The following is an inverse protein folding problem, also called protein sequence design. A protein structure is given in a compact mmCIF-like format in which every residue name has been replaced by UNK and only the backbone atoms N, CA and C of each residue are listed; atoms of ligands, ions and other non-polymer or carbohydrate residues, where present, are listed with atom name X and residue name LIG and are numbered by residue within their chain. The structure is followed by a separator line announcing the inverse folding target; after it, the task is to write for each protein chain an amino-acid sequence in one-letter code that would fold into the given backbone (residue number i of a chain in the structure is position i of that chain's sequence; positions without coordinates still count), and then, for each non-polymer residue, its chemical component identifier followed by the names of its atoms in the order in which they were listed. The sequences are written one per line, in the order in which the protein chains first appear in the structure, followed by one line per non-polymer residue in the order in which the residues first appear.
data_IF_408229133871
#
_entry.id   IF_408229133871
#
_cell.length_a   1.000
_cell.length_b   1.000
_cell.length_c   1.000
_cell.angle_alpha   90.00
_cell.angle_beta   90.00
_cell.angle_gamma   90.00
#
_symmetry.space_group_name_H-M   'P 1'
#
loop_
_entity.id
_entity.type
_entity.pdbx_description
1 polymer ?
#
# COMPACT_ATOMS: atom_id res chain seq x y z
N UNK A 1 -30.25 -9.27 42.40
CA UNK A 1 -31.62 -9.72 41.84
C UNK A 1 -30.71 -9.64 40.29
N UNK A 2 -30.24 -11.10 39.68
CA UNK A 2 -30.20 -11.49 38.35
C UNK A 2 -30.98 -11.06 37.70
N UNK A 3 -31.89 -10.72 37.17
CA UNK A 3 -32.84 -11.13 36.15
C UNK A 3 -31.75 -11.72 34.85
N UNK A 4 -32.06 -13.01 34.33
CA UNK A 4 -31.31 -13.59 33.26
C UNK A 4 -32.51 -13.12 32.27
N UNK A 5 -31.91 -12.35 31.11
CA UNK A 5 -32.33 -11.27 30.21
C UNK A 5 -32.08 -12.03 28.67
N UNK A 6 -32.56 -14.03 28.57
CA UNK A 6 -32.74 -14.80 27.51
C UNK A 6 -33.36 -15.89 28.14
N UNK A 7 -34.38 -15.36 28.78
CA UNK A 7 -35.61 -16.53 29.04
C UNK A 7 -36.92 -16.50 28.33
N UNK A 8 -37.13 -16.80 27.15
CA UNK A 8 -37.84 -16.41 26.05
C UNK A 8 -37.50 -16.60 24.39
N UNK A 9 -36.36 -16.45 24.25
CA UNK A 9 -35.55 -16.51 22.94
C UNK A 9 -35.83 -17.78 22.51
N UNK A 10 -36.33 -18.08 21.05
CA UNK A 10 -36.51 -19.41 20.90
C UNK A 10 -35.65 -20.19 19.89
N UNK A 11 -34.75 -21.50 20.17
CA UNK A 11 -33.72 -22.39 19.79
C UNK A 11 -33.04 -21.97 18.65
N UNK A 12 -31.64 -21.58 18.58
CA UNK A 12 -31.72 -21.53 16.95
C UNK A 12 -31.97 -22.97 16.32
N UNK A 13 -32.43 -22.28 15.01
CA UNK A 13 -32.60 -23.52 13.57
C UNK A 13 -32.04 -24.61 12.95
N UNK A 14 -30.60 -24.25 13.53
CA UNK A 14 -29.71 -25.50 13.25
C UNK A 14 -29.85 -26.54 13.85
N UNK A 15 -30.36 -26.39 15.08
CA UNK A 15 -30.93 -27.98 15.53
C UNK A 15 -31.68 -28.71 15.15
N UNK A 16 -33.23 -28.08 14.48
CA UNK A 16 -33.89 -28.91 13.42
C UNK A 16 -33.50 -29.08 12.37
N UNK A 17 -32.44 -28.81 11.63
CA UNK A 17 -31.82 -29.48 10.33
C UNK A 17 -30.98 -30.80 10.96
N UNK A 18 -30.61 -30.54 12.10
CA UNK A 18 -29.73 -31.44 12.60
C UNK A 18 -30.74 -33.15 13.04
N UNK A 19 -32.12 -32.65 13.72
CA UNK A 19 -33.18 -33.90 13.86
C UNK A 19 -33.54 -34.32 12.61
N UNK A 20 -33.77 -33.68 11.34
CA UNK A 20 -34.62 -33.94 10.10
C UNK A 20 -33.47 -35.01 9.40
N UNK A 21 -32.46 -34.64 9.63
CA UNK A 21 -31.21 -35.25 8.28
C UNK A 21 -31.37 -36.57 9.66
N UNK A 22 -31.52 -37.31 10.92
CA UNK A 22 -31.37 -38.20 11.38
C UNK A 22 -32.28 -39.50 11.30
N UNK A 23 -33.54 -38.93 10.73
CA UNK A 23 -34.69 -39.97 10.62
C UNK A 23 -35.21 -40.10 9.29
N UNK A 24 -34.17 -39.51 8.45
CA UNK A 24 -34.31 -40.07 6.81
C UNK A 24 -33.50 -41.10 6.23
N UNK A 25 -32.05 -41.24 7.14
CA UNK A 25 -30.95 -42.33 7.33
C UNK A 25 -31.34 -43.97 7.41
N UNK A 26 -32.88 -43.89 8.04
CA UNK A 26 -33.24 -45.37 8.66
C UNK A 26 -34.17 -46.10 7.94
N UNK A 27 -34.60 -45.96 6.47
CA UNK A 27 -35.79 -46.49 5.76
C UNK A 27 -35.44 -46.53 4.80
N UNK A 28 -34.77 -47.00 4.45
CA UNK A 28 -34.86 -47.58 2.88
C UNK A 28 -33.77 -48.50 2.10
N UNK A 29 -34.29 -49.53 2.75
CA UNK A 29 -33.46 -51.15 2.05
C UNK A 29 -34.89 -51.68 1.31
N UNK A 30 -34.91 -51.89 -0.16
CA UNK A 30 -35.70 -53.09 -0.65
C UNK A 30 -36.10 -52.34 -2.01
N UNK A 31 -35.76 -53.52 -3.04
CA UNK A 31 -36.24 -54.21 -4.28
C UNK A 31 -36.77 -52.57 -4.92
N UNK A 32 -36.71 -52.89 -6.24
CA UNK A 32 -36.73 -53.96 -7.69
C UNK A 32 -36.40 -53.21 -8.85
N UNK A 33 -35.85 -54.07 -9.70
CA UNK A 33 -35.73 -54.24 -11.24
C UNK A 33 -36.47 -53.96 -12.46
N UNK A 34 -35.59 -53.57 -13.59
CA UNK A 34 -35.66 -54.08 -14.76
C UNK A 34 -36.91 -53.36 -15.63
N UNK A 35 -36.39 -52.72 -16.80
CA UNK A 35 -36.27 -53.58 -17.75
C UNK A 35 -36.11 -52.30 -19.24
N UNK A 36 -34.58 -51.98 -19.56
CA UNK A 36 -34.05 -52.05 -20.97
C UNK A 36 -34.69 -52.00 -22.07
N UNK A 37 -34.32 -50.78 -23.19
CA UNK A 37 -34.25 -51.19 -24.74
C UNK A 37 -32.97 -50.50 -25.02
N UNK A 38 -31.92 -50.58 -25.46
CA UNK A 38 -31.34 -51.62 -26.37
C UNK A 38 -30.63 -50.17 -26.93
N UNK A 39 -29.74 -50.04 -27.56
CA UNK A 39 -28.89 -49.98 -28.93
C UNK A 39 -27.19 -50.37 -28.94
N UNK A 40 -26.53 -50.77 -29.83
CA UNK A 40 -25.20 -50.94 -29.87
C UNK A 40 -24.29 -49.79 -30.47
N UNK A 41 -22.88 -49.48 -30.24
CA UNK A 41 -22.14 -49.59 -30.69
C UNK A 41 -20.53 -49.49 -30.24
N UNK A 42 -19.87 -50.42 -30.55
CA UNK A 42 -18.23 -50.33 -30.01
C UNK A 42 -17.57 -49.54 -30.53
N UNK A 43 -16.81 -48.37 -29.36
CA UNK A 43 -15.28 -48.29 -29.92
C UNK A 43 -14.38 -48.50 -28.46
N UNK A 44 -13.21 -48.50 -29.05
CA UNK A 44 -12.20 -48.79 -27.79
C UNK A 44 -11.15 -47.52 -27.75
N UNK A 45 -11.46 -46.95 -26.78
CA UNK A 45 -9.61 -46.03 -26.63
C UNK A 45 -9.45 -45.91 -24.64
N UNK A 46 -8.76 -45.61 -24.62
CA UNK A 46 -7.98 -46.00 -23.27
C UNK A 46 -8.12 -45.20 -21.86
N UNK A 47 -8.53 -44.84 -20.84
CA UNK A 47 -8.88 -44.24 -19.39
C UNK A 47 -7.00 -44.35 -18.85
N UNK A 48 -5.95 -43.54 -18.25
CA UNK A 48 -4.94 -44.36 -17.92
C UNK A 48 -5.21 -44.59 -16.42
N UNK A 49 -4.81 -45.32 -15.19
CA UNK A 49 -4.55 -45.48 -14.33
C UNK A 49 -4.10 -44.84 -13.61
N UNK A 50 -3.92 -44.33 -12.67
CA UNK A 50 -3.08 -43.57 -11.67
C UNK A 50 -2.67 -44.66 -10.83
N UNK A 51 -1.31 -45.10 -10.63
CA UNK A 51 -0.37 -46.17 -10.45
C UNK A 51 0.23 -45.02 -8.48
N UNK A 52 -0.64 -45.61 -7.68
CA UNK A 52 0.41 -44.69 -6.26
C UNK A 52 1.26 -45.89 -6.12
N UNK A 53 2.68 -45.51 -6.04
CA UNK A 53 3.36 -45.88 -5.76
C UNK A 53 4.68 -45.40 -4.72
N UNK A 54 3.98 -45.70 -3.28
CA UNK A 54 5.09 -45.04 -1.96
C UNK A 54 6.23 -45.60 -2.51
N UNK A 55 7.60 -44.48 -2.38
CA UNK A 55 8.70 -45.77 -2.05
C UNK A 55 9.21 -45.61 -1.26
N UNK A 56 8.65 -46.02 0.03
CA UNK A 56 9.70 -45.19 1.52
C UNK A 56 10.59 -46.66 1.75
N UNK A 57 11.87 -46.46 1.68
CA UNK A 57 13.15 -47.41 1.86
C UNK A 57 13.45 -46.74 3.37
N UNK A 58 13.11 -47.84 4.24
CA UNK A 58 13.91 -47.64 5.49
C UNK A 58 15.13 -48.03 5.20
N UNK A 59 16.36 -47.63 5.36
CA UNK A 59 18.00 -47.74 5.87
C UNK A 59 17.60 -48.20 7.55
N UNK A 60 18.69 -49.20 7.61
CA UNK A 60 18.43 -49.56 9.29
C UNK A 60 20.02 -48.83 9.33
N UNK A 61 20.53 -49.09 10.96
CA UNK A 61 21.75 -48.80 11.50
C UNK A 61 22.59 -49.61 11.64
N UNK A 62 23.78 -49.52 11.63
CA UNK A 62 25.10 -50.07 11.90
C UNK A 62 26.28 -48.97 12.00
N UNK A 63 26.30 -48.92 13.83
CA UNK A 63 27.61 -48.34 14.36
C UNK A 63 28.79 -49.41 13.80
N UNK A 64 30.30 -48.39 13.78
CA UNK A 64 31.35 -48.44 14.22
C UNK A 64 32.22 -47.77 13.67
N UNK A 65 32.95 -46.76 14.12
CA UNK A 65 34.29 -45.59 14.35
C UNK A 65 35.22 -46.24 13.58
N UNK A 66 36.55 -45.64 13.81
CA UNK A 66 36.96 -44.45 11.95
C UNK A 66 38.76 -44.89 11.92
N UNK A 67 38.60 -44.53 10.97
CA UNK A 67 40.48 -44.00 10.77
C UNK A 67 40.79 -44.13 9.21
N UNK A 68 41.17 -42.75 8.44
CA UNK A 68 42.64 -42.86 7.30
C UNK A 68 42.87 -43.60 6.60
N UNK A 69 42.05 -42.68 5.15
CA UNK A 69 43.20 -42.09 4.27
C UNK A 69 43.05 -41.32 3.24
N UNK A 70 42.92 -40.23 2.54
CA UNK A 70 42.58 -39.75 1.26
C UNK A 70 43.74 -40.84 0.17
N UNK A 71 43.06 -40.51 -0.53
CA UNK A 71 43.24 -39.74 -1.77
C UNK A 71 42.32 -39.20 -2.98
N UNK A 72 42.28 -37.35 -3.13
CA UNK A 72 41.95 -36.76 -4.26
C UNK A 72 41.18 -37.62 -5.21
N UNK A 73 39.84 -37.29 -5.00
CA UNK A 73 38.82 -36.70 -6.31
C UNK A 73 38.51 -35.80 -6.37
N UNK A 74 38.71 -34.66 -7.99
CA UNK A 74 37.60 -34.12 -8.41
C UNK A 74 36.75 -32.99 -7.52
N UNK A 75 37.02 -31.72 -8.35
CA UNK A 75 36.40 -30.06 -7.49
C UNK A 75 34.89 -30.32 -8.41
N UNK A 76 33.77 -31.04 -7.63
CA UNK A 76 32.15 -30.84 -7.91
C UNK A 76 32.23 -29.22 -8.08
N UNK A 77 32.32 -29.34 -10.41
CA UNK A 77 31.68 -27.42 -10.13
C UNK A 77 30.14 -27.82 -9.76
N UNK A 78 29.67 -26.63 -8.68
CA UNK A 78 28.75 -26.74 -7.94
C UNK A 78 29.08 -25.34 -8.56
N UNK A 79 28.00 -24.85 -9.53
CA UNK A 79 28.44 -23.69 -10.24
C UNK A 79 27.36 -23.21 -8.74
N UNK A 80 27.53 -22.46 -7.92
CA UNK A 80 27.33 -21.40 -7.38
C UNK A 80 27.30 -20.01 -7.76
N UNK A 81 26.13 -19.62 -8.44
CA UNK A 81 25.92 -18.20 -9.09
C UNK A 81 26.09 -17.68 -7.58
N UNK A 82 27.12 -17.13 -7.46
CA UNK A 82 27.28 -15.64 -6.32
C UNK A 82 26.34 -14.82 -6.78
N UNK A 83 24.96 -14.60 -6.17
CA UNK A 83 24.41 -13.17 -6.00
C UNK A 83 24.74 -12.40 -5.33
N UNK A 84 25.90 -12.16 -5.56
CA UNK A 84 26.85 -11.10 -5.09
C UNK A 84 27.36 -10.30 -6.18
N UNK A 85 25.81 -9.23 -6.59
CA UNK A 85 26.40 -8.23 -7.64
C UNK A 85 26.60 -6.79 -6.35
N UNK A 86 27.24 -6.89 -5.94
CA UNK A 86 28.09 -5.64 -5.66
C UNK A 86 27.92 -4.42 -6.41
N UNK A 87 26.71 -4.08 -6.93
CA UNK A 87 26.14 -2.87 -7.79
C UNK A 87 26.50 -1.50 -7.71
N UNK A 88 27.70 -0.87 -7.77
CA UNK A 88 28.02 0.31 -7.71
C UNK A 88 26.90 1.13 -6.81
N UNK A 89 26.65 2.13 -6.16
CA UNK A 89 25.82 2.35 -5.43
C UNK A 89 24.96 4.01 -6.88
N UNK A 90 26.19 3.96 -7.47
CA UNK A 90 25.91 5.16 -8.78
C UNK A 90 24.79 4.38 -9.71
N UNK A 91 24.96 3.25 -10.05
CA UNK A 91 24.17 2.08 -10.95
C UNK A 91 22.71 1.65 -10.01
N UNK A 92 22.58 1.92 -8.83
CA UNK A 92 21.36 1.42 -8.02
C UNK A 92 20.64 2.73 -7.84
N UNK A 93 21.20 4.05 -7.88
CA UNK A 93 20.63 5.08 -8.25
C UNK A 93 19.93 5.47 -9.10
N UNK A 94 20.85 5.26 -10.48
CA UNK A 94 20.44 4.74 -12.33
C UNK A 94 19.40 4.04 -12.30
N UNK A 95 19.20 2.63 -11.49
CA UNK A 95 18.49 2.05 -11.76
C UNK A 95 16.73 2.20 -10.84
N UNK A 96 17.02 3.23 -9.63
CA UNK A 96 15.78 3.35 -8.97
C UNK A 96 15.09 5.28 -10.07
N UNK A 97 15.59 5.94 -10.89
CA UNK A 97 15.34 6.99 -11.77
C UNK A 97 14.34 6.28 -12.66
N UNK A 98 15.10 5.09 -13.13
CA UNK A 98 14.39 4.27 -14.05
C UNK A 98 13.18 4.13 -13.74
N UNK A 99 13.09 3.01 -12.78
CA UNK A 99 11.82 2.72 -12.33
C UNK A 99 11.38 3.57 -11.67
N UNK A 100 11.57 4.77 -11.30
CA UNK A 100 10.58 6.16 -10.88
C UNK A 100 9.82 6.35 -11.70
N UNK A 101 10.28 6.43 -13.31
CA UNK A 101 9.84 7.04 -14.21
C UNK A 101 8.61 5.98 -15.14
N UNK A 102 8.93 4.78 -14.65
CA UNK A 102 7.86 3.34 -15.64
C UNK A 102 6.84 3.15 -13.89
N UNK A 103 6.90 3.34 -13.26
CA UNK A 103 6.04 2.86 -11.94
C UNK A 103 4.66 3.75 -11.96
N UNK A 104 4.77 5.18 -13.01
CA UNK A 104 3.41 6.16 -12.72
C UNK A 104 2.44 5.24 -14.03
N UNK A 105 3.18 4.08 -15.11
CA UNK A 105 2.15 4.16 -15.99
C UNK A 105 1.96 2.76 -15.39
N UNK A 106 0.53 2.69 -15.27
CA UNK A 106 -0.03 1.40 -15.14
C UNK A 106 0.39 -0.13 -15.75
N UNK A 107 0.47 -0.03 -17.04
CA UNK A 107 1.08 -1.26 -18.53
C UNK A 107 2.13 -2.17 -17.47
N UNK A 108 3.22 -1.10 -16.49
CA UNK A 108 4.46 -0.92 -16.39
C UNK A 108 4.90 -1.31 -14.88
N UNK A 109 3.80 -0.63 -13.97
CA UNK A 109 3.53 -0.71 -12.79
C UNK A 109 3.90 -2.37 -11.94
N UNK A 110 3.37 -3.18 -12.55
CA UNK A 110 3.38 -4.70 -11.82
C UNK A 110 4.75 -4.98 -11.70
N UNK A 111 5.70 -4.41 -12.99
CA UNK A 111 6.94 -5.16 -13.35
C UNK A 111 7.47 -3.98 -12.02
N UNK A 112 7.38 -2.86 -12.52
CA UNK A 112 8.58 -1.74 -11.82
C UNK A 112 7.90 -2.45 -10.13
N UNK A 113 7.29 -2.62 -9.66
CA UNK A 113 6.88 -2.32 -7.89
C UNK A 113 7.92 -4.07 -7.72
N UNK A 114 7.68 -4.99 -8.64
CA UNK A 114 8.80 -6.35 -8.47
C UNK A 114 10.05 -5.67 -8.33
N UNK A 115 10.43 -4.81 -8.88
CA UNK A 115 11.84 -4.39 -8.93
C UNK A 115 12.10 -3.58 -8.05
N UNK A 116 11.41 -2.85 -7.35
CA UNK A 116 11.82 -2.03 -6.21
C UNK A 116 11.55 -3.00 -4.89
N UNK A 117 10.26 -4.31 -4.88
CA UNK A 117 10.78 -4.85 -3.86
C UNK A 117 12.06 -5.91 -3.71
N UNK A 118 12.27 -6.09 -4.65
CA UNK A 118 13.84 -6.93 -4.94
C UNK A 118 15.27 -5.72 -4.38
N UNK A 119 15.00 -4.61 -4.80
CA UNK A 119 15.93 -3.31 -4.11
C UNK A 119 15.90 -3.26 -2.41
N UNK A 120 14.60 -3.35 -1.98
CA UNK A 120 14.09 -3.26 -0.27
C UNK A 120 14.63 -4.94 -0.08
N UNK A 121 14.46 -5.91 -0.43
CA UNK A 121 15.17 -7.12 -0.12
C UNK A 121 16.48 -6.91 -0.17
N UNK A 122 17.46 -6.83 -1.02
CA UNK A 122 18.57 -6.82 -1.36
C UNK A 122 19.66 -5.69 -0.67
N UNK A 123 18.92 -4.80 0.48
CA UNK A 123 19.33 -4.23 1.13
C UNK A 123 19.77 -2.96 0.57
N UNK A 124 19.44 -2.46 -0.83
CA UNK A 124 19.48 -1.79 -1.70
C UNK A 124 19.40 -0.05 -1.75
N UNK A 125 18.54 -0.14 -0.45
CA UNK A 125 18.34 0.76 0.27
C UNK A 125 18.78 1.54 1.34
N UNK A 126 19.05 2.77 1.35
CA UNK A 126 19.97 2.66 2.65
C UNK A 126 20.30 4.79 2.51
N UNK A 127 20.78 4.89 3.82
CA UNK A 127 20.91 6.83 3.51
C UNK A 127 21.30 7.59 2.70
N UNK A 128 22.23 7.11 1.38
CA UNK A 128 22.43 7.28 0.24
C UNK A 128 21.56 7.69 -0.83
N UNK A 129 20.63 6.35 -1.03
CA UNK A 129 19.57 6.13 -1.76
C UNK A 129 18.30 6.28 -1.15
N UNK A 130 18.07 6.71 0.04
CA UNK A 130 16.93 6.54 0.53
C UNK A 130 15.46 7.74 -0.15
N UNK A 131 16.21 8.77 -0.54
CA UNK A 131 15.30 9.84 -1.35
C UNK A 131 15.04 9.53 -2.82
N UNK A 132 15.97 8.24 -2.80
CA UNK A 132 15.69 8.12 -5.00
C UNK A 132 14.33 6.62 -5.04
N UNK A 133 14.92 5.64 -3.35
CA UNK A 133 13.34 5.05 -3.10
C UNK A 133 12.31 5.96 -2.97
N UNK A 134 12.16 6.57 -2.13
CA UNK A 134 11.15 8.01 -1.58
C UNK A 134 10.76 8.48 -2.81
N UNK A 135 11.31 8.85 -4.04
CA UNK A 135 10.95 9.43 -5.05
C UNK A 135 10.24 7.76 -5.75
N UNK A 136 10.64 7.22 -5.89
CA UNK A 136 10.03 5.88 -6.57
C UNK A 136 8.14 5.54 -5.72
N UNK A 137 8.30 6.02 -4.79
CA UNK A 137 6.88 5.48 -3.76
C UNK A 137 6.08 6.50 -4.14
N UNK A 138 6.59 8.20 -3.99
CA UNK A 138 5.62 9.49 -4.81
C UNK A 138 5.17 8.88 -6.03
N UNK A 139 6.20 8.76 -7.21
CA UNK A 139 5.77 8.15 -8.31
C UNK A 139 5.01 7.57 -8.58
N UNK A 140 4.78 6.31 -7.75
CA UNK A 140 3.78 5.80 -7.26
C UNK A 140 2.01 6.10 -7.11
N UNK A 141 2.60 7.08 -5.83
CA UNK A 141 1.29 7.40 -5.43
C UNK A 141 0.61 8.46 -6.41
N UNK A 142 1.39 8.93 -7.08
CA UNK A 142 0.98 9.64 -8.46
C UNK A 142 0.64 9.74 -9.75
N UNK A 143 0.07 8.17 -9.42
CA UNK A 143 -0.57 7.61 -10.90
C UNK A 143 -2.03 7.91 -11.03
N UNK A 144 -2.49 7.95 -12.17
CA UNK A 144 -3.93 8.27 -11.89
C UNK A 144 -4.80 7.20 -11.96
N UNK A 145 -4.49 5.87 -11.68
CA UNK A 145 -5.00 4.69 -11.19
C UNK A 145 -4.69 4.64 -10.16
N UNK A 146 -6.27 4.30 -9.45
CA UNK A 146 -6.34 3.95 -7.74
C UNK A 146 -5.77 3.03 -7.26
N UNK A 147 -4.86 2.72 -6.32
CA UNK A 147 -4.30 2.20 -5.63
C UNK A 147 -5.14 0.45 -5.52
N UNK A 148 -6.58 0.79 -5.18
CA UNK A 148 -7.71 -0.30 -5.26
C UNK A 148 -8.36 -0.84 -6.10
N UNK A 149 -7.48 -0.49 -7.17
CA UNK A 149 -8.40 -1.18 -8.55
C UNK A 149 -7.62 -2.64 -8.74
N UNK A 150 -8.76 -3.38 -9.06
CA UNK A 150 -8.51 -5.08 -8.94
C UNK A 150 -6.95 -5.35 -9.80
N UNK A 151 -6.78 -4.48 -10.76
CA UNK A 151 -5.32 -4.53 -11.77
C UNK A 151 -4.52 -4.37 -10.98
N UNK A 152 -4.08 -3.94 -10.51
CA UNK A 152 -3.12 -3.16 -9.84
C UNK A 152 -2.55 -3.55 -8.26
N UNK A 153 -4.21 -3.42 -7.51
CA UNK A 153 -4.22 -3.30 -6.08
C UNK A 153 -2.91 -4.18 -5.46
N UNK A 154 -2.98 -5.99 -5.88
CA UNK A 154 -1.86 -6.71 -4.94
C UNK A 154 -0.70 -6.15 -5.09
N UNK A 155 -0.27 -5.56 -6.43
CA UNK A 155 1.34 -4.90 -6.86
C UNK A 155 1.33 -3.71 -5.73
N UNK A 156 0.42 -2.66 -5.88
CA UNK A 156 0.31 -1.94 -4.38
C UNK A 156 0.71 -2.27 -2.75
N UNK A 157 -0.32 -2.97 -2.54
CA UNK A 157 -0.08 -3.86 -1.35
C UNK A 157 1.04 -4.36 -1.30
N UNK A 158 1.54 -5.22 -2.15
CA UNK A 158 2.83 -5.96 -1.77
C UNK A 158 4.15 -5.15 -1.79
N UNK A 159 3.98 -3.72 -2.49
CA UNK A 159 5.04 -2.60 -2.53
C UNK A 159 4.93 -1.91 -1.82
N UNK A 160 4.16 -1.23 -1.48
CA UNK A 160 4.40 -0.06 0.36
C UNK A 160 3.88 -0.96 1.44
N UNK A 161 3.54 -2.62 1.95
CA UNK A 161 4.09 -3.27 2.53
C UNK A 161 5.72 -3.56 3.20
N UNK A 162 6.33 -4.41 1.58
CA UNK A 162 7.45 -4.22 1.50
C UNK A 162 8.38 -2.98 2.07
N UNK A 163 7.70 -1.63 1.45
CA UNK A 163 8.39 -0.38 1.77
C UNK A 163 8.41 0.04 3.43
N UNK A 164 7.17 -0.42 4.35
CA UNK A 164 7.64 -0.36 5.58
C UNK A 164 9.13 -1.09 6.06
N UNK A 165 9.83 -1.94 5.38
CA UNK A 165 11.19 -2.60 6.19
C UNK A 165 12.33 -1.29 5.59
N UNK A 166 12.07 -1.01 4.85
CA UNK A 166 13.05 -0.23 4.33
C UNK A 166 13.06 1.83 5.37
N UNK A 167 11.59 1.48 6.06
CA UNK A 167 11.48 2.94 6.38
C UNK A 167 12.27 3.79 7.81
N UNK A 168 13.42 2.85 8.64
CA UNK A 168 14.31 3.30 8.94
C UNK A 168 15.37 4.55 8.40
N UNK A 169 15.20 4.33 7.07
CA UNK A 169 16.00 5.22 6.21
C UNK A 169 15.63 6.57 5.85
N UNK A 170 14.18 6.78 5.89
CA UNK A 170 13.22 7.60 6.18
C UNK A 170 13.47 9.02 6.40
N UNK A 171 13.41 9.78 6.46
CA UNK A 171 13.20 11.09 7.10
C UNK A 171 11.59 10.73 8.13
N UNK A 172 11.81 12.07 8.84
CA UNK A 172 10.18 11.86 9.65
C UNK A 172 9.25 12.45 8.63
N UNK A 173 9.12 13.51 7.76
CA UNK A 173 8.33 13.80 6.48
C UNK A 173 7.87 12.47 5.47
N UNK A 174 8.81 12.06 5.23
CA UNK A 174 8.90 10.51 4.08
C UNK A 174 7.82 9.69 4.69
N UNK A 175 8.57 9.65 6.40
CA UNK A 175 7.57 8.27 7.11
C UNK A 175 6.41 8.60 7.36
N UNK A 176 5.87 9.66 7.37
CA UNK A 176 4.70 10.50 7.84
C UNK A 176 3.89 9.95 6.06
N UNK A 177 4.66 10.73 5.38
CA UNK A 177 3.96 10.41 3.81
C UNK A 177 3.49 8.33 3.53
N UNK A 178 4.74 7.80 4.36
CA UNK A 178 4.59 6.47 3.87
C UNK A 178 3.61 5.86 4.51
N UNK A 179 3.22 6.38 5.91
CA UNK A 179 1.97 5.87 6.64
C UNK A 179 0.73 6.50 6.04
N UNK A 180 0.66 7.39 5.62
CA UNK A 180 -0.82 7.58 4.67
C UNK A 180 -0.86 6.69 3.24
N UNK A 181 0.72 6.73 2.83
CA UNK A 181 0.21 5.81 1.30
C UNK A 181 -0.29 4.60 2.39
N UNK A 182 0.39 3.71 3.33
CA UNK A 182 0.14 2.49 3.72
C UNK A 182 -1.50 2.32 3.43
N UNK A 183 -1.92 3.44 4.10
CA UNK A 183 -3.77 3.47 4.57
C UNK A 183 -4.04 2.78 3.15
N UNK A 184 -3.94 3.51 2.44
CA UNK A 184 -4.31 3.75 0.92
C UNK A 184 -4.10 2.84 0.13
N UNK A 185 -2.68 1.94 0.37
CA UNK A 185 -2.65 1.14 -0.80
C UNK A 185 -2.69 -0.52 -0.04
N UNK A 186 -2.58 -0.59 1.16
CA UNK A 186 -2.15 -1.60 1.96
C UNK A 186 -3.53 -2.08 2.74
N UNK A 187 -4.14 -0.99 4.03
CA UNK A 187 -5.65 -1.24 4.56
C UNK A 187 -6.40 -1.34 3.70
N UNK A 188 -6.38 -0.15 2.83
CA UNK A 188 -7.90 -0.02 1.83
C UNK A 188 -7.91 -1.67 0.97
N UNK A 189 -6.55 -1.97 0.81
CA UNK A 189 -7.01 -3.41 -0.20
C UNK A 189 -7.55 -4.50 0.60
N UNK A 190 -7.02 -4.77 1.82
CA UNK A 190 -6.71 -5.15 2.86
C UNK A 190 -8.53 -5.24 3.21
N UNK A 191 -9.03 -4.35 3.31
CA UNK A 191 -10.90 -4.24 3.65
C UNK A 191 -11.62 -4.96 2.30
N UNK A 192 -10.70 -5.05 0.99
CA UNK A 192 -11.51 -5.47 -0.27
C UNK A 192 -11.11 -6.72 -0.13
N UNK A 193 -11.06 -7.70 0.64
CA UNK A 193 -11.20 -8.98 0.78
C UNK A 193 -11.89 -9.86 1.11
N UNK A 194 -12.35 -11.15 0.27
CA UNK A 194 -13.58 -11.88 1.17
C UNK A 194 -13.60 -12.86 2.32
N UNK A 195 -12.28 -12.42 2.94
CA UNK A 195 -11.58 -13.19 4.08
C UNK A 195 -11.90 -12.70 5.34
N UNK A 196 -13.30 -12.97 5.81
CA UNK A 196 -13.57 -12.37 7.31
C UNK A 196 -12.86 -12.21 8.65
N UNK A 197 -11.56 -12.99 8.58
CA UNK A 197 -10.65 -13.12 9.58
C UNK A 197 -9.61 -11.58 8.67
N UNK A 198 -9.24 -11.79 7.75
CA UNK A 198 -8.28 -10.82 7.37
C UNK A 198 -9.37 -9.25 7.26
N UNK A 199 -10.36 -9.10 6.63
CA UNK A 199 -11.22 -8.10 7.28
C UNK A 199 -11.10 -7.41 8.25
N UNK A 200 -11.56 -8.65 9.55
CA UNK A 200 -11.87 -8.24 11.64
C UNK A 200 -10.45 -7.72 11.73
N UNK A 201 -9.47 -8.53 11.38
CA UNK A 201 -8.16 -7.88 11.77
C UNK A 201 -7.46 -6.74 11.46
N UNK A 202 -7.44 -6.50 10.01
CA UNK A 202 -7.73 -4.95 9.37
C UNK A 202 -8.82 -3.64 9.75
N UNK A 203 -9.69 -4.12 9.95
CA UNK A 203 -10.28 -3.09 10.81
C UNK A 203 -10.37 -3.39 12.56
N UNK A 204 -9.75 -3.83 13.08
CA UNK A 204 -9.08 -3.72 14.80
C UNK A 204 -8.01 -2.85 14.30
N UNK A 205 -7.13 -3.11 13.47
CA UNK A 205 -5.64 -2.10 13.09
C UNK A 205 -6.12 -0.68 12.78
N UNK A 206 -7.50 -0.57 11.72
CA UNK A 206 -7.74 0.28 11.22
C UNK A 206 -8.55 1.49 12.90
N UNK A 207 -9.38 0.67 13.94
CA UNK A 207 -9.70 1.09 14.62
C UNK A 207 -8.49 1.92 16.09
N UNK A 208 -8.06 0.91 16.06
CA UNK A 208 -6.55 1.32 16.36
C UNK A 208 -5.73 2.82 15.88
N UNK A 209 -5.73 2.67 14.86
CA UNK A 209 -5.29 3.49 14.05
C UNK A 209 -5.94 4.90 14.24
N UNK A 210 -7.48 5.10 14.34
CA UNK A 210 -8.34 5.96 14.77
C UNK A 210 -8.08 5.96 16.32
N UNK A 211 -8.06 5.66 16.86
CA UNK A 211 -7.63 5.99 18.32
C UNK A 211 -6.59 6.77 18.73
N UNK A 212 -5.39 6.54 17.98
CA UNK A 212 -4.12 7.23 18.19
C UNK A 212 -4.41 8.38 17.81
N UNK A 213 -5.29 9.09 17.08
CA UNK A 213 -5.59 10.48 16.27
C UNK A 213 -5.41 11.40 17.77
N UNK A 214 -4.38 12.80 17.65
CA UNK A 214 -5.01 13.80 18.54
C UNK A 214 -6.07 14.49 18.06
N UNK A 215 -7.25 14.94 19.31
CA UNK A 215 -8.41 15.21 19.52
C UNK A 215 -8.87 16.42 18.36
N UNK A 216 -9.21 15.91 17.31
CA UNK A 216 -9.53 17.46 16.20
C UNK A 216 -10.10 18.17 16.93
N UNK A 217 -9.20 19.49 16.39
CA UNK A 217 -9.98 21.26 17.26
C UNK A 217 -11.01 21.65 15.90
N UNK A 218 -11.61 23.09 16.48
CA UNK A 218 -12.09 23.55 15.65
C UNK A 218 -11.56 24.20 14.68
N UNK A 219 -10.40 24.62 14.82
CA UNK A 219 -9.71 24.98 13.73
C UNK A 219 -9.47 24.02 12.73
N UNK A 220 -9.17 22.60 12.56
CA UNK A 220 -9.20 21.42 11.82
C UNK A 220 -10.58 21.40 11.23
N UNK A 221 -11.43 21.56 11.98
CA UNK A 221 -12.71 21.23 10.92
C UNK A 221 -12.92 22.54 10.12
N UNK A 222 -12.30 23.80 10.36
CA UNK A 222 -12.55 25.06 9.52
C UNK A 222 -11.83 24.60 8.48
N UNK A 223 -10.68 23.83 8.56
CA UNK A 223 -9.72 23.91 7.63
C UNK A 223 -9.67 22.69 6.54
N UNK A 224 -10.30 22.27 6.58
CA UNK A 224 -10.85 20.80 5.95
C UNK A 224 -12.24 20.92 5.48
N UNK A 225 -13.02 21.47 6.24
CA UNK A 225 -14.53 22.65 5.68
C UNK A 225 -14.31 23.37 4.42
N UNK A 226 -13.16 23.73 4.66
CA UNK A 226 -12.68 25.12 3.29
C UNK A 226 -12.26 24.16 1.91
N UNK A 227 -11.25 23.14 2.18
CA UNK A 227 -10.72 22.45 1.38
C UNK A 227 -11.67 21.41 0.42
N UNK A 228 -12.77 21.39 1.33
CA UNK A 228 -14.13 20.49 0.10
C UNK A 228 -14.56 21.32 -0.40
N UNK A 229 -14.36 22.81 -0.36
CA UNK A 229 -15.56 23.67 -0.88
C UNK A 229 -14.71 24.27 -1.84
N UNK A 230 -13.38 23.83 -2.19
CA UNK A 230 -12.65 24.46 -3.17
C UNK A 230 -12.54 23.50 -4.54
N UNK A 231 -12.61 21.83 -4.44
CA UNK A 231 -12.74 20.96 -4.79
C UNK A 231 -13.77 20.95 -5.64
N UNK A 232 -15.14 21.54 -4.60
CA UNK A 232 -16.55 21.62 -5.55
C UNK A 232 -16.97 22.31 -6.25
N UNK A 233 -16.11 23.39 -5.90
CA UNK A 233 -16.44 25.04 -6.86
C UNK A 233 -15.31 24.51 -8.17
N UNK A 234 -14.40 24.02 -8.06
CA UNK A 234 -13.08 23.97 -9.64
C UNK A 234 -14.46 22.62 -10.26
N UNK A 235 -15.30 21.59 -9.73
CA UNK A 235 -16.08 20.64 -10.22
C UNK A 235 -17.14 21.07 -11.26
N UNK A 236 -17.19 22.35 -11.46
CA UNK A 236 -18.65 23.10 -11.92
C UNK A 236 -18.74 23.94 -13.38
N UNK A 237 -17.61 24.24 -13.67
CA UNK A 237 -17.16 25.08 -14.93
C UNK A 237 -16.89 24.04 -15.91
N UNK A 238 -17.70 23.23 -16.42
CA UNK A 238 -17.85 22.93 -18.09
C UNK A 238 -18.88 23.66 -18.55
N UNK A 239 -18.91 24.49 -19.39
CA UNK A 239 -19.63 24.66 -21.07
C UNK A 239 -19.71 26.09 -21.28
N UNK A 240 -18.78 26.89 -21.26
CA UNK A 240 -18.44 27.30 -23.17
C UNK A 240 -17.42 28.38 -23.67
N UNK A 241 -16.64 28.00 -24.51
CA UNK A 241 -15.85 28.23 -25.17
C UNK A 241 -16.07 28.84 -26.21
N UNK A 242 -16.24 30.26 -26.29
CA UNK A 242 -15.96 31.13 -27.51
C UNK A 242 -15.09 32.30 -27.13
N UNK A 243 -14.08 32.64 -28.23
CA UNK A 243 -13.16 33.64 -28.02
C UNK A 243 -13.35 34.82 -28.36
N UNK A 244 -12.60 35.73 -27.86
CA UNK A 244 -12.74 36.84 -28.40
C UNK A 244 -11.14 37.39 -27.59
N UNK A 245 -10.10 37.72 -28.42
CA UNK A 245 -8.83 38.60 -28.74
C UNK A 245 -8.98 40.05 -27.65
N UNK A 246 -8.27 40.43 -26.60
CA UNK A 246 -7.28 41.89 -26.05
C UNK A 246 -6.41 41.89 -25.25
N UNK A 247 -5.73 42.56 -25.97
CA UNK A 247 -4.60 42.67 -24.85
C UNK A 247 -4.27 43.41 -23.79
N UNK A 248 -3.17 43.38 -22.57
CA UNK A 248 -3.11 44.06 -21.41
C UNK A 248 -3.47 45.74 -20.91
N UNK A 249 -3.89 45.56 -20.03
CA UNK A 249 -3.86 47.17 -19.84
C UNK A 249 -3.38 47.20 -18.19
N UNK A 250 -2.52 47.76 -17.90
CA UNK A 250 -1.85 48.08 -17.05
C UNK A 250 -2.94 48.98 -15.50
N UNK A 251 -2.87 48.41 -14.75
CA UNK A 251 -2.09 49.61 -13.31
C UNK A 251 -2.67 49.54 -12.33
N UNK A 252 -1.81 49.11 -11.02
CA UNK A 252 -1.42 50.02 -9.98
C UNK A 252 -0.53 49.33 -9.12
N UNK A 253 0.58 49.67 -9.07
CA UNK A 253 1.61 49.96 -7.64
C UNK A 253 2.72 51.11 -8.38
N UNK A 254 2.21 52.69 -7.09
CA UNK A 254 3.85 53.73 -7.05
C UNK A 254 4.65 53.00 -6.67
N UNK A 255 5.61 52.94 -7.05
CA UNK A 255 6.48 53.51 -6.54
C UNK A 255 7.72 53.96 -7.60
N UNK A 256 7.63 55.32 -7.29
CA UNK A 256 8.47 56.05 -8.26
C UNK A 256 9.69 55.98 -8.05
N UNK A 257 10.11 55.37 -9.69
CA UNK A 257 11.31 54.57 -9.99
C UNK A 257 12.48 55.87 -10.29
N UNK A 258 13.21 56.41 -9.29
CA UNK A 258 14.18 57.43 -9.94
C UNK A 258 14.52 57.75 -11.19
N UNK A 259 13.96 58.39 -12.28
CA UNK A 259 14.09 58.81 -13.88
C UNK A 259 16.24 58.85 -14.02
N UNK A 260 16.83 59.26 -13.26
CA UNK A 260 18.31 59.45 -12.93
C UNK A 260 19.04 58.61 -12.62
N UNK A 261 18.45 57.72 -11.70
CA UNK A 261 18.97 56.35 -11.10
C UNK A 261 20.23 57.28 -10.13
N UNK A 262 20.25 58.16 -9.37
CA UNK A 262 21.14 59.08 -8.98
C UNK A 262 20.81 58.31 -7.39
N UNK A 263 20.08 57.85 -6.92
CA UNK A 263 19.91 57.13 -5.52
C UNK A 263 20.85 55.53 -5.62
N UNK A 264 21.08 55.58 -7.18
CA UNK A 264 22.68 54.83 -6.85
C UNK A 264 23.81 54.96 -6.38
N UNK A 265 24.08 56.60 -6.28
CA UNK A 265 25.59 57.27 -5.97
C UNK A 265 25.60 57.95 -4.94
N UNK A 266 24.39 57.65 -3.95
CA UNK A 266 24.44 58.23 -2.65
C UNK A 266 24.57 57.27 -1.82
N UNK A 267 26.18 57.19 -1.08
CA UNK A 267 26.43 56.08 -0.46
C UNK A 267 25.51 55.97 0.96
N UNK A 268 24.40 55.03 1.49
CA UNK A 268 23.42 55.51 2.40
C UNK A 268 24.75 54.77 3.57
N UNK A 269 24.74 55.40 4.52
CA UNK A 269 25.59 55.50 5.95
C UNK A 269 24.24 55.13 6.92
N UNK A 270 24.86 53.59 6.92
CA UNK A 270 24.09 53.43 8.49
C UNK A 270 23.11 52.04 8.10
N UNK A 271 23.41 51.30 8.95
CA UNK A 271 23.92 50.85 10.23
C UNK A 271 24.71 49.33 10.52
N UNK A 272 25.80 49.22 11.03
CA UNK A 272 26.49 48.02 11.12
C UNK A 272 26.06 47.34 12.80
N UNK A 273 25.02 46.48 12.27
CA UNK A 273 24.29 45.70 13.12
C UNK A 273 23.21 44.64 12.70
N UNK A 274 23.56 43.37 12.11
CA UNK A 274 23.14 42.71 11.59
C UNK A 274 23.36 41.27 11.18
N UNK A 275 23.91 40.77 12.69
CA UNK A 275 24.84 39.10 12.15
C UNK A 275 24.01 38.39 13.61
N UNK A 276 23.40 38.83 14.78
CA UNK A 276 22.57 38.26 15.79
C UNK A 276 20.93 37.76 15.39
N UNK A 277 20.46 38.65 14.89
CA UNK A 277 19.07 38.47 14.71
C UNK A 277 18.41 37.10 13.62
N UNK A 278 19.43 36.88 12.44
CA UNK A 278 18.97 36.56 11.75
C UNK A 278 18.95 34.10 12.36
N UNK A 279 19.23 34.37 13.25
CA UNK A 279 19.51 32.86 13.88
C UNK A 279 18.16 32.75 14.76
N UNK A 280 17.77 33.59 15.54
CA UNK A 280 16.30 33.76 15.93
C UNK A 280 14.98 33.51 15.36
N UNK A 281 15.10 34.33 14.08
CA UNK A 281 13.88 34.11 13.03
C UNK A 281 14.16 33.01 12.28
N UNK A 282 15.13 32.72 11.83
CA UNK A 282 15.35 31.03 11.16
C UNK A 282 14.64 29.72 12.38
N UNK A 283 14.86 30.06 13.37
CA UNK A 283 14.61 29.06 14.34
C UNK A 283 12.91 29.25 14.22
N UNK A 284 12.28 30.21 14.55
CA UNK A 284 11.14 30.24 14.85
C UNK A 284 10.14 29.86 13.33
N UNK A 285 11.03 30.42 12.26
CA UNK A 285 10.85 30.26 10.93
C UNK A 285 10.24 28.46 10.17
N UNK A 286 11.28 27.36 11.27
CA UNK A 286 11.44 26.04 11.10
C UNK A 286 10.46 25.51 11.87
N UNK A 287 10.23 25.86 12.94
CA UNK A 287 8.84 25.42 14.24
C UNK A 287 7.83 25.70 13.24
N UNK A 288 7.48 26.89 12.86
CA UNK A 288 6.02 27.21 12.32
C UNK A 288 6.05 26.03 11.26
N UNK A 289 6.81 25.77 10.41
CA UNK A 289 7.08 25.03 9.16
C UNK A 289 6.88 23.61 9.97
N UNK A 290 7.62 23.32 10.82
CA UNK A 290 7.07 22.00 11.15
C UNK A 290 5.80 21.61 11.93
N UNK A 291 5.35 22.98 12.18
CA UNK A 291 3.77 22.55 12.98
C UNK A 291 2.73 22.26 11.81
N UNK A 292 3.04 23.13 10.68
CA UNK A 292 2.15 23.25 9.40
C UNK A 292 1.98 22.01 8.57
N UNK A 293 3.76 21.41 8.80
CA UNK A 293 3.41 20.38 8.00
C UNK A 293 2.30 18.99 8.96
N UNK A 294 2.93 19.43 10.26
CA UNK A 294 2.47 17.74 11.31
C UNK A 294 0.90 17.99 10.76
N UNK A 295 0.15 19.51 10.81
CA UNK A 295 -1.19 19.76 10.55
C UNK A 295 -1.37 18.96 9.09
N UNK A 296 -1.15 19.02 8.03
CA UNK A 296 -1.01 18.49 6.96
C UNK A 296 -0.80 17.33 6.65
N UNK A 297 0.02 16.43 7.41
CA UNK A 297 0.09 15.00 7.11
C UNK A 297 -1.19 14.48 8.44
N UNK A 298 -2.06 15.04 9.67
CA UNK A 298 -2.90 14.39 10.47
C UNK A 298 -4.37 14.92 9.27
N UNK A 299 -4.05 15.74 8.49
CA UNK A 299 -5.49 16.19 7.54
C UNK A 299 -5.30 14.78 6.51
N UNK A 300 -4.13 14.64 5.99
CA UNK A 300 -4.02 13.69 5.17
C UNK A 300 -4.02 12.01 5.44
N UNK A 301 -3.68 11.68 6.43
CA UNK A 301 -4.04 10.92 7.72
C UNK A 301 -5.40 10.48 7.96
N UNK A 302 -6.37 11.90 8.31
CA UNK A 302 -7.59 11.39 8.43
C UNK A 302 -8.63 11.30 7.41
N UNK A 303 -8.15 11.87 6.28
CA UNK A 303 -8.32 11.53 4.89
C UNK A 303 -8.41 10.29 4.55
N UNK A 304 -7.12 9.55 4.79
CA UNK A 304 -7.02 8.51 4.22
C UNK A 304 -7.63 7.04 5.07
N UNK A 305 -7.99 7.70 6.23
CA UNK A 305 -8.58 6.78 7.32
C UNK A 305 -10.15 6.52 6.74
N UNK A 306 -10.71 7.92 6.25
CA UNK A 306 -12.01 8.24 6.46
C UNK A 306 -11.78 7.11 5.16
N UNK A 307 -11.15 7.27 3.74
CA UNK A 307 -11.76 6.53 2.74
C UNK A 307 -11.16 4.93 3.17
N UNK A 308 -10.54 4.70 4.15
CA UNK A 308 -10.60 3.07 4.38
C UNK A 308 -12.24 2.51 5.26
N UNK A 309 -12.64 3.78 5.90
CA UNK A 309 -14.05 3.33 6.50
C UNK A 309 -15.06 3.19 5.56
N UNK A 310 -15.05 4.32 4.55
CA UNK A 310 -15.81 4.01 3.47
C UNK A 310 -15.66 2.28 2.66
N UNK A 311 -14.52 2.28 2.07
CA UNK A 311 -14.25 0.97 1.58
C UNK A 311 -15.27 -0.17 2.70
N UNK A 312 -14.94 -0.21 3.72
CA UNK A 312 -15.31 -1.32 4.97
C UNK A 312 -16.87 -1.23 5.17
N UNK A 313 -17.80 0.62 5.22
CA UNK A 313 -18.79 0.31 4.99
C UNK A 313 -19.65 -0.43 3.88
N UNK A 314 -19.16 -0.03 2.65
CA UNK A 314 -19.76 -0.49 1.23
C UNK A 314 -19.90 -2.66 1.56
N UNK A 315 -18.94 -2.69 1.99
CA UNK A 315 -18.98 -4.14 2.73
C UNK A 315 -20.73 -4.52 3.22
N UNK A 316 -20.77 -3.72 4.26
CA UNK A 316 -22.09 -3.96 5.11
C UNK A 316 -23.23 -3.42 4.66
N UNK A 317 -22.97 -2.32 3.69
CA UNK A 317 -24.61 -1.99 2.38
C UNK A 317 -25.17 -3.39 2.21
N UNK A 318 -25.81 -4.19 2.86
CA UNK A 318 -26.38 -5.17 1.69
C UNK A 318 -27.35 -4.37 0.98
N UNK A 319 -27.87 -4.60 -0.10
CA UNK A 319 -28.50 -4.09 -1.05
C UNK A 319 -30.55 -3.55 -0.59
#
# INVERSE_FOLDING_TARGET
MGDNLFEGLPPPSQQQQLEEKKEEEQGRDQNLLSLKTSSSNDNKEASPNPVLKSALKRHKPTESNPEVYFPAAAPEKRLRFKTTTDASETQVIEAMQKIASHIKNPTKFAKASKLVIQLIKAGSVKAGTSDHFFAILEAAMSSTTSCTDPSVGGDYHSLFSAAQDAAEYLNKKQKNQLTVWTFRAVVANDLLTDDSFVFSKTASRLKDAISSLPIATEDDDIDEAATLKDETEIGNDDDNNKEAIVAPAEENKKDESDPFGLDALIPRSGNKDDRTKGKKDVAAKSRKEDEEETKRFLKSQREALITCLEIAARRYKTP
#
